data_IF_207154940903
#
_entry.id   IF_207154940903
#
_cell.length_a   1.000
_cell.length_b   1.000
_cell.length_c   1.000
_cell.angle_alpha   90.00
_cell.angle_beta   90.00
_cell.angle_gamma   90.00
#
_symmetry.space_group_name_H-M   'P 1'
#
loop_
_entity.id
_entity.type
_entity.pdbx_description
1 polymer ?
#
# COMPACT_ATOMS: atom_id res chain seq x y z
N UNK A 1 17.12 10.76 -3.03
CA UNK A 1 16.17 9.37 -3.34
C UNK A 1 16.43 9.26 -4.90
N UNK A 2 15.23 8.03 -5.45
CA UNK A 2 15.70 7.81 -6.60
C UNK A 2 14.86 8.93 -7.56
N UNK A 3 14.19 9.56 -7.33
CA UNK A 3 13.14 10.53 -8.11
C UNK A 3 14.31 11.94 -8.54
N UNK A 4 14.98 11.95 -8.37
CA UNK A 4 16.09 12.65 -9.33
C UNK A 4 17.04 11.81 -10.38
N UNK A 5 16.44 10.93 -10.73
CA UNK A 5 17.19 10.18 -11.89
C UNK A 5 15.93 10.57 -12.89
N UNK A 6 16.15 11.05 -14.07
CA UNK A 6 15.37 11.23 -15.04
C UNK A 6 14.70 10.30 -15.84
N UNK A 7 15.15 8.73 -15.67
CA UNK A 7 14.30 8.05 -15.96
C UNK A 7 13.19 7.57 -15.22
N UNK A 8 13.29 7.89 -13.82
CA UNK A 8 12.14 7.73 -12.85
C UNK A 8 11.20 8.45 -13.26
N UNK A 9 11.78 10.05 -13.15
CA UNK A 9 10.37 11.11 -13.67
C UNK A 9 10.14 10.81 -14.99
N UNK A 10 10.50 10.56 -16.21
CA UNK A 10 10.08 10.09 -17.61
C UNK A 10 9.04 9.21 -17.51
N UNK A 11 9.10 7.95 -16.20
CA UNK A 11 8.01 6.95 -16.16
C UNK A 11 6.84 7.63 -15.65
N UNK A 12 7.30 8.26 -14.37
CA UNK A 12 6.05 9.01 -13.67
C UNK A 12 5.03 10.25 -14.54
N UNK A 13 5.82 10.42 -15.32
CA UNK A 13 5.20 11.86 -17.01
C UNK A 13 4.23 10.71 -17.32
N UNK A 14 4.56 9.37 -17.93
CA UNK A 14 4.12 8.33 -19.03
C UNK A 14 3.23 7.50 -18.04
N UNK A 15 3.20 7.57 -16.69
CA UNK A 15 2.19 6.71 -16.20
C UNK A 15 1.30 7.72 -15.93
N UNK A 16 1.09 9.32 -15.82
CA UNK A 16 0.56 10.01 -15.18
C UNK A 16 -0.31 10.16 -16.85
N UNK A 17 0.24 10.33 -17.71
CA UNK A 17 -0.47 10.38 -19.03
C UNK A 17 -1.53 9.39 -19.60
N UNK A 18 -1.10 8.51 -19.06
CA UNK A 18 -1.79 6.76 -19.33
C UNK A 18 -3.39 6.89 -18.84
N UNK A 19 -3.10 7.74 -17.62
CA UNK A 19 -4.53 7.83 -16.91
C UNK A 19 -5.36 8.84 -17.91
N UNK A 20 -5.12 9.13 -19.05
CA UNK A 20 -5.78 10.09 -19.62
C UNK A 20 -6.67 8.61 -21.21
N UNK A 21 -6.08 7.78 -21.47
CA UNK A 21 -6.34 6.71 -22.11
C UNK A 21 -8.18 6.15 -21.93
N UNK A 22 -8.70 5.84 -22.98
CA UNK A 22 -10.02 5.30 -22.59
C UNK A 22 -9.72 3.97 -22.29
N UNK A 23 -8.34 3.09 -22.74
CA UNK A 23 -8.63 1.57 -22.26
C UNK A 23 -7.79 1.17 -20.79
N UNK A 24 -7.62 2.55 -20.43
CA UNK A 24 -6.62 2.69 -18.90
C UNK A 24 -7.16 1.43 -18.13
N UNK A 25 -8.26 1.61 -17.54
CA UNK A 25 -9.20 0.65 -17.20
C UNK A 25 -9.00 -0.93 -17.12
N UNK A 26 -9.47 -1.06 -18.99
CA UNK A 26 -9.65 -2.74 -19.21
C UNK A 26 -8.14 -3.20 -18.85
N UNK A 27 -7.02 -2.41 -19.59
CA UNK A 27 -5.58 -2.69 -19.45
C UNK A 27 -5.30 -2.86 -18.23
N UNK A 28 -5.26 -2.47 -17.01
CA UNK A 28 -5.09 -2.81 -15.46
C UNK A 28 -5.87 -4.08 -15.23
N UNK A 29 -7.06 -4.20 -15.29
CA UNK A 29 -8.06 -5.39 -15.12
C UNK A 29 -7.49 -5.96 -15.27
N UNK A 30 -7.10 -6.62 -16.63
CA UNK A 30 -6.27 -7.49 -17.71
C UNK A 30 -4.79 -8.01 -16.63
N UNK A 31 -4.56 -6.84 -16.60
CA UNK A 31 -2.48 -6.80 -16.14
C UNK A 31 -3.00 -7.49 -14.45
N UNK A 32 -4.11 -7.21 -13.95
CA UNK A 32 -4.51 -7.92 -12.27
C UNK A 32 -4.79 -8.97 -12.20
N UNK A 33 -5.33 -9.25 -13.12
CA UNK A 33 -6.37 -10.83 -13.65
C UNK A 33 -5.40 -11.68 -14.14
N UNK A 34 -4.00 -11.10 -14.84
CA UNK A 34 -3.24 -12.29 -15.37
C UNK A 34 -2.22 -12.44 -14.03
N UNK A 35 -2.51 -11.86 -12.79
CA UNK A 35 -1.35 -12.59 -11.75
C UNK A 35 -1.86 -13.70 -11.19
N UNK A 36 -0.75 -13.94 -10.40
CA UNK A 36 -1.11 -15.07 -9.54
C UNK A 36 -1.77 -14.89 -8.03
N UNK A 37 -1.01 -13.91 -7.97
CA UNK A 37 -1.39 -12.97 -6.91
C UNK A 37 -3.35 -12.71 -6.08
N UNK A 38 -4.01 -12.58 -5.26
CA UNK A 38 -4.63 -12.66 -4.74
C UNK A 38 -5.19 -11.18 -4.31
N UNK A 39 -4.21 -10.22 -3.88
CA UNK A 39 -3.90 -9.33 -2.99
C UNK A 39 -2.94 -8.17 -4.48
N UNK A 40 -3.43 -6.76 -4.18
CA UNK A 40 -3.40 -5.67 -5.34
C UNK A 40 -2.59 -4.47 -4.64
N UNK A 41 -1.64 -3.70 -4.31
CA UNK A 41 -1.37 -2.56 -3.79
C UNK A 41 -1.46 -1.21 -4.92
N UNK A 42 -2.37 -0.57 -4.48
CA UNK A 42 -2.49 0.29 -5.90
C UNK A 42 -1.30 1.46 -5.07
N UNK A 43 -0.08 2.29 -6.31
CA UNK A 43 0.41 3.54 -6.01
C UNK A 43 1.24 2.80 -4.77
N UNK A 44 2.73 2.26 -5.51
CA UNK A 44 3.88 2.24 -4.75
C UNK A 44 4.44 3.96 -4.25
N UNK A 45 4.34 4.20 -5.53
CA UNK A 45 4.40 5.84 -4.89
C UNK A 45 3.68 7.06 -5.70
N UNK A 46 3.10 7.88 -5.41
CA UNK A 46 2.68 8.83 -5.40
C UNK A 46 1.11 8.90 -4.91
N UNK A 47 -0.10 9.43 -5.21
CA UNK A 47 -1.60 9.11 -4.37
C UNK A 47 -2.31 9.51 -5.86
N UNK A 48 -3.45 9.53 -5.66
CA UNK A 48 -4.81 9.14 -6.31
C UNK A 48 -4.79 11.23 -6.77
N UNK A 49 -5.00 11.02 -8.11
CA UNK A 49 -4.31 12.34 -8.51
C UNK A 49 -5.99 13.32 -8.42
N UNK A 50 -7.29 12.93 -8.83
CA UNK A 50 -8.30 13.28 -8.82
C UNK A 50 -9.36 12.66 -8.91
N UNK A 51 -10.68 12.70 -8.91
CA UNK A 51 -12.25 11.77 -8.65
C UNK A 51 -11.44 10.52 -9.97
N UNK A 52 -11.64 11.15 -11.12
CA UNK A 52 -11.77 10.83 -12.44
C UNK A 52 -10.84 9.49 -12.25
N UNK A 53 -9.91 9.54 -11.71
CA UNK A 53 -8.81 8.50 -11.39
C UNK A 53 -9.10 7.76 -10.43
N UNK A 54 -10.17 8.28 -9.11
CA UNK A 54 -10.49 7.20 -8.07
C UNK A 54 -11.46 6.52 -8.56
N UNK A 55 -12.54 7.34 -9.47
CA UNK A 55 -13.44 6.50 -10.35
C UNK A 55 -12.62 5.10 -11.24
N UNK A 56 -11.84 5.16 -12.17
CA UNK A 56 -11.04 4.77 -12.45
C UNK A 56 -10.68 3.59 -11.67
N UNK A 57 -9.87 3.51 -10.36
CA UNK A 57 -9.84 2.54 -9.40
C UNK A 57 -10.78 1.95 -9.21
N UNK A 58 -11.60 2.44 -9.08
CA UNK A 58 -12.80 1.72 -8.29
C UNK A 58 -13.70 0.75 -9.38
N UNK A 59 -13.46 1.00 -10.79
CA UNK A 59 -13.96 0.34 -12.09
C UNK A 59 -12.99 -0.61 -12.32
N UNK A 60 -11.26 -0.69 -11.70
CA UNK A 60 -10.89 -1.46 -12.02
C UNK A 60 -10.89 -2.50 -11.12
N UNK A 61 -11.50 -2.43 -10.02
CA UNK A 61 -11.74 -3.16 -8.42
C UNK A 61 -12.71 -4.44 -8.23
N UNK A 62 -13.88 -3.08 -9.31
CA UNK A 62 -15.26 -4.06 -9.98
C UNK A 62 -14.76 -5.16 -10.53
N UNK A 63 -14.20 -5.09 -11.79
CA UNK A 63 -13.40 -5.75 -12.99
C UNK A 63 -12.61 -7.18 -12.37
N UNK A 64 -12.23 -6.49 -11.11
CA UNK A 64 -11.10 -7.83 -10.48
C UNK A 64 -11.25 -8.52 -9.27
N UNK A 65 -12.86 -8.88 -9.21
CA UNK A 65 -13.82 -9.60 -8.14
C UNK A 65 -12.49 -10.88 -7.01
N UNK A 66 -11.80 -11.37 -7.84
CA UNK A 66 -11.49 -12.41 -7.13
C UNK A 66 -10.03 -11.62 -6.54
N UNK A 67 -9.51 -10.04 -6.30
CA UNK A 67 -8.21 -9.85 -5.83
C UNK A 67 -9.06 -8.71 -5.04
N UNK A 68 -8.39 -8.76 -3.79
CA UNK A 68 -8.33 -7.75 -2.96
C UNK A 68 -7.48 -6.87 -3.01
N UNK A 69 -7.92 -5.06 -2.89
CA UNK A 69 -6.87 -3.98 -3.04
C UNK A 69 -6.93 -3.05 -1.96
N UNK A 70 -5.61 -2.82 -1.90
CA UNK A 70 -5.38 -1.50 -0.92
C UNK A 70 -4.41 -0.42 -1.25
N UNK A 71 -5.66 1.14 -1.19
CA UNK A 71 -5.26 2.03 -1.85
C UNK A 71 -4.94 2.91 -0.49
N UNK A 72 -3.42 2.42 -0.36
CA UNK A 72 -3.00 3.81 0.98
C UNK A 72 -3.03 5.03 0.55
N UNK A 73 -3.44 6.00 1.20
CA UNK A 73 -4.30 7.46 0.63
C UNK A 73 -3.65 8.56 1.51
N UNK A 74 -3.24 9.64 1.25
CA UNK A 74 -3.49 11.19 2.10
C UNK A 74 -4.15 12.26 1.33
N UNK A 75 -5.19 11.72 0.27
CA UNK A 75 -5.94 12.79 -0.07
C UNK A 75 -7.33 12.61 0.71
N UNK A 76 -7.26 13.51 1.87
CA UNK A 76 -8.46 13.90 3.26
C UNK A 76 -10.26 13.69 1.87
N UNK A 77 -9.93 14.29 0.60
CA UNK A 77 -11.06 14.48 0.00
C UNK A 77 -11.66 13.52 -0.82
N UNK A 78 -11.05 12.13 -0.61
CA UNK A 78 -10.86 10.69 -0.86
C UNK A 78 -12.55 9.98 0.14
N UNK A 79 -12.62 10.73 1.19
CA UNK A 79 -13.49 10.21 2.07
C UNK A 79 -14.58 10.54 1.79
N UNK A 80 -15.39 11.36 1.28
CA UNK A 80 -16.61 11.46 0.25
C UNK A 80 -17.08 10.34 -0.32
N UNK A 81 -16.05 9.73 -1.09
CA UNK A 81 -16.73 8.61 -1.82
C UNK A 81 -16.31 7.08 -1.05
N UNK A 82 -16.18 7.13 -0.06
CA UNK A 82 -16.17 5.91 0.77
C UNK A 82 -17.64 5.38 0.90
N UNK A 83 -18.46 5.39 0.85
CA UNK A 83 -19.83 4.87 0.97
C UNK A 83 -19.75 4.31 -0.77
N UNK A 84 -18.90 4.50 -2.17
CA UNK A 84 -19.16 4.14 -3.37
C UNK A 84 -17.85 3.15 -3.52
N UNK A 85 -17.17 3.46 -2.28
CA UNK A 85 -15.96 1.54 -2.25
C UNK A 85 -16.55 0.72 -2.79
N UNK A 86 -15.76 0.09 -3.39
CA UNK A 86 -16.18 -1.45 -3.98
C UNK A 86 -15.82 -2.38 -2.80
N UNK A 87 -16.72 -3.40 -2.16
CA UNK A 87 -16.09 -4.41 -1.08
C UNK A 87 -14.43 -4.68 -1.43
N UNK A 88 -13.84 -5.27 -2.46
CA UNK A 88 -12.63 -5.43 -2.52
C UNK A 88 -11.90 -5.08 -2.23
N UNK A 89 -11.70 -3.52 -2.04
CA UNK A 89 -11.00 -2.29 -1.70
C UNK A 89 -11.06 -1.56 -0.56
N UNK A 90 -9.65 -1.49 0.48
CA UNK A 90 -9.47 -1.00 1.57
C UNK A 90 -8.84 0.24 1.24
N UNK A 91 -9.48 1.52 1.59
CA UNK A 91 -8.72 2.79 1.34
C UNK A 91 -8.18 3.02 2.66
N UNK A 92 -7.17 2.97 3.13
CA UNK A 92 -6.59 3.45 4.12
C UNK A 92 -5.75 5.13 4.07
N UNK A 93 -6.27 5.97 5.19
CA UNK A 93 -5.55 7.04 4.94
C UNK A 93 -4.33 7.12 5.93
N UNK A 94 -3.54 7.37 5.46
CA UNK A 94 -1.94 7.86 5.76
C UNK A 94 -1.78 8.72 6.93
N UNK A 95 -1.89 8.42 8.15
CA UNK A 95 -1.11 10.08 8.86
C UNK A 95 -0.50 10.65 8.18
N UNK A 96 -0.31 11.91 8.21
CA UNK A 96 0.92 12.39 7.91
C UNK A 96 2.19 12.69 8.69
N UNK A 97 2.21 12.64 9.61
CA UNK A 97 3.68 12.33 10.36
C UNK A 97 3.89 11.53 11.24
N UNK A 98 4.95 11.00 11.17
CA UNK A 98 5.54 9.89 12.51
C UNK A 98 5.20 10.29 13.89
N UNK A 99 4.88 9.34 14.36
CA UNK A 99 4.27 9.01 15.85
C UNK A 99 3.34 10.02 16.04
N UNK A 100 2.04 9.85 15.11
CA UNK A 100 0.65 10.49 15.02
C UNK A 100 -0.23 9.97 14.97
N UNK A 101 -1.21 9.55 15.85
CA UNK A 101 -2.25 9.00 16.28
C UNK A 101 -2.82 9.01 15.00
N UNK A 102 -3.52 7.78 15.04
CA UNK A 102 -4.40 7.24 13.52
C UNK A 102 -5.65 8.38 13.65
N UNK A 103 -6.10 8.77 12.49
CA UNK A 103 -6.77 9.95 12.16
C UNK A 103 -8.08 9.59 12.87
N UNK A 104 -9.53 9.48 13.90
CA UNK A 104 -10.42 8.81 14.45
C UNK A 104 -11.55 9.24 13.42
N UNK A 105 -11.37 9.76 12.30
CA UNK A 105 -13.03 9.85 11.55
C UNK A 105 -12.92 9.13 10.31
N UNK A 106 -11.57 8.06 10.01
CA UNK A 106 -11.69 7.44 8.96
C UNK A 106 -11.81 5.85 9.31
N UNK A 107 -12.21 5.08 8.90
CA UNK A 107 -12.92 4.03 8.89
C UNK A 107 -11.29 2.99 9.25
N UNK A 108 -10.82 3.03 8.06
CA UNK A 108 -9.24 2.51 8.25
C UNK A 108 -8.19 3.26 7.93
N UNK A 109 -6.75 3.50 8.52
CA UNK A 109 -5.73 4.14 8.55
C UNK A 109 -5.00 3.14 8.39
N UNK A 110 -3.81 3.85 8.19
CA UNK A 110 -2.29 3.57 8.26
C UNK A 110 -1.45 5.02 9.11
N UNK A 111 -0.50 4.45 10.36
CA UNK A 111 0.55 5.64 10.87
C UNK A 111 1.90 4.83 10.97
N UNK A 112 2.72 5.58 11.18
CA UNK A 112 4.78 5.31 11.42
C UNK A 112 5.08 5.76 12.28
N UNK A 113 5.37 5.00 12.86
CA UNK A 113 5.99 5.22 14.39
C UNK A 113 7.75 5.24 14.35
N UNK A 114 8.18 5.95 14.84
CA UNK A 114 9.90 5.82 15.18
C UNK A 114 10.09 4.50 16.24
N UNK A 115 9.19 3.97 16.71
CA UNK A 115 9.81 2.42 17.76
C UNK A 115 9.35 1.16 17.20
N UNK A 116 10.02 0.28 16.96
CA UNK A 116 9.89 -1.26 16.64
C UNK A 116 9.09 -1.98 17.89
N UNK A 117 7.87 -2.33 17.84
CA UNK A 117 7.56 -3.07 18.75
C UNK A 117 6.63 -4.40 17.89
N UNK A 118 5.73 -5.39 18.52
CA UNK A 118 4.91 -6.10 18.27
C UNK A 118 3.72 -6.06 17.74
N UNK A 119 3.02 -4.68 17.75
CA UNK A 119 2.10 -4.79 17.41
C UNK A 119 2.73 -3.73 15.63
N UNK A 120 3.42 -3.27 14.93
CA UNK A 120 3.47 -2.92 14.05
C UNK A 120 3.78 -4.14 13.00
N UNK A 121 3.86 -3.48 11.69
CA UNK A 121 3.36 -4.08 10.32
C UNK A 121 4.57 -5.13 10.95
N UNK A 122 4.52 -6.33 10.45
CA UNK A 122 5.95 -7.17 10.87
C UNK A 122 6.97 -7.22 9.21
N UNK A 123 6.29 -6.54 8.49
CA UNK A 123 7.08 -6.83 7.16
C UNK A 123 8.84 -6.38 7.21
N UNK A 124 8.80 -5.35 8.15
CA UNK A 124 10.69 -4.95 8.36
C UNK A 124 11.27 -6.19 9.25
N UNK A 125 10.36 -7.05 9.34
CA UNK A 125 11.25 -8.49 10.33
C UNK A 125 10.38 -10.05 9.50
N UNK A 126 10.31 -9.75 8.34
CA UNK A 126 9.76 -10.56 7.47
C UNK A 126 10.52 -10.75 6.46
N UNK A 127 11.62 -11.89 6.20
CA UNK A 127 12.27 -11.69 5.32
C UNK A 127 11.62 -12.74 3.49
N UNK A 128 12.57 -12.72 3.04
CA UNK A 128 12.58 -13.13 1.46
C UNK A 128 11.38 -14.44 1.17
N UNK A 129 11.41 -15.73 2.40
CA UNK A 129 11.04 -16.92 2.26
C UNK A 129 9.63 -16.60 3.29
N UNK A 130 9.38 -15.10 4.07
CA UNK A 130 8.08 -15.02 4.66
C UNK A 130 8.15 -15.38 5.81
N UNK A 131 9.46 -15.95 6.58
CA UNK A 131 9.41 -15.89 8.02
C UNK A 131 9.44 -14.88 8.61
N UNK A 132 8.58 -14.88 9.82
CA UNK A 132 8.88 -13.46 10.78
C UNK A 132 9.48 -13.80 11.92
N UNK A 133 10.80 -12.94 11.86
CA UNK A 133 11.71 -12.72 12.99
C UNK A 133 11.09 -12.27 14.21
N UNK A 134 11.19 -13.18 15.51
CA UNK A 134 11.59 -12.38 16.68
C UNK A 134 11.80 -10.33 17.25
N UNK A 135 11.32 -9.70 17.77
CA UNK A 135 11.97 -8.46 17.89
C UNK A 135 13.38 -8.65 18.16
N UNK A 136 13.26 -9.68 18.86
CA UNK A 136 15.08 -9.84 20.07
C UNK A 136 15.52 -10.03 18.81
N UNK A 137 15.17 -11.04 18.42
CA UNK A 137 16.37 -11.75 16.87
C UNK A 137 16.64 -9.89 15.89
N UNK A 138 15.28 -9.53 15.66
CA UNK A 138 15.55 -8.48 14.83
C UNK A 138 16.49 -7.51 15.47
N UNK A 139 16.25 -6.92 16.32
CA UNK A 139 17.44 -5.87 17.38
C UNK A 139 18.35 -5.99 17.34
N UNK A 140 19.06 -7.54 17.56
CA UNK A 140 20.29 -8.52 17.81
C UNK A 140 21.21 -8.45 16.68
N UNK A 141 20.54 -8.21 15.62
CA UNK A 141 20.68 -8.13 13.53
C UNK A 141 21.56 -7.40 13.33
N UNK A 142 23.26 -7.87 12.86
CA UNK A 142 23.66 -6.66 12.39
C UNK A 142 23.35 -6.26 11.08
N UNK A 143 23.52 -5.03 10.43
CA UNK A 143 22.94 -4.30 9.44
C UNK A 143 23.40 -5.67 7.63
N UNK A 144 24.53 -6.27 7.50
CA UNK A 144 24.71 -7.23 6.55
C UNK A 144 23.94 -8.05 7.03
N UNK A 145 23.95 -9.03 8.11
CA UNK A 145 22.58 -9.91 8.22
C UNK A 145 21.43 -9.54 7.87
N UNK A 146 21.06 -8.06 8.05
CA UNK A 146 19.66 -7.68 7.62
C UNK A 146 19.09 -7.75 6.43
N UNK A 147 20.40 -7.35 5.40
CA UNK A 147 20.56 -7.36 3.81
C UNK A 147 20.80 -8.89 3.43
N UNK A 148 20.99 -9.40 3.71
CA UNK A 148 21.08 -11.30 3.52
C UNK A 148 20.07 -11.40 3.79
N UNK A 149 19.17 -11.33 4.38
CA UNK A 149 17.91 -12.11 4.86
C UNK A 149 16.66 -11.40 3.90
N UNK A 150 17.50 -10.18 3.39
CA UNK A 150 16.26 -9.24 1.99
C UNK A 150 14.93 -9.11 2.77
N UNK A 151 15.21 -8.35 4.51
CA UNK A 151 13.66 -7.79 4.94
C UNK A 151 13.31 -7.29 4.32
N UNK A 152 11.64 -6.49 4.34
CA UNK A 152 10.86 -5.94 3.87
C UNK A 152 9.82 -6.50 3.18
N UNK A 153 9.43 -7.85 3.89
CA UNK A 153 8.29 -8.91 3.17
C UNK A 153 7.14 -8.98 3.57
N UNK A 154 5.95 -8.28 3.16
CA UNK A 154 5.09 -8.96 3.89
C UNK A 154 4.57 -10.66 4.45
N UNK A 155 5.04 -11.23 4.00
CA UNK A 155 4.83 -12.96 4.18
C UNK A 155 3.33 -13.29 3.73
N UNK A 156 2.77 -14.03 5.04
CA UNK A 156 1.30 -14.44 4.74
C UNK A 156 0.44 -13.21 5.61
N UNK A 157 0.71 -11.96 6.06
CA UNK A 157 0.21 -11.26 6.59
C UNK A 157 -0.60 -10.84 5.25
N UNK A 158 -1.79 -10.31 5.68
CA UNK A 158 -2.78 -9.42 4.90
C UNK A 158 -3.27 -8.33 5.82
N UNK A 159 -2.76 -7.29 6.74
CA UNK A 159 -3.63 -6.64 7.27
C UNK A 159 -4.07 -5.21 6.44
N UNK A 160 -3.19 -5.11 5.87
CA UNK A 160 -3.58 -3.88 4.77
C UNK A 160 -4.74 -4.07 3.84
N UNK A 161 -5.34 -4.86 3.77
CA UNK A 161 -5.96 -5.30 2.74
C UNK A 161 -7.68 -6.12 3.51
N UNK A 162 -7.19 -6.18 4.79
CA UNK A 162 -8.26 -6.48 5.57
C UNK A 162 -9.18 -5.05 6.37
N UNK A 163 -10.85 -5.05 6.03
CA UNK A 163 -11.04 -3.99 6.63
C UNK A 163 -11.24 -3.45 7.91
N UNK A 164 -11.66 -4.57 8.55
CA UNK A 164 -11.44 -4.62 9.92
C UNK A 164 -10.63 -4.55 10.94
N UNK A 165 -9.19 -4.59 10.80
CA UNK A 165 -7.97 -3.69 10.95
C UNK A 165 -7.95 -2.28 10.60
N UNK A 166 -8.57 -1.75 11.93
CA UNK A 166 -8.56 -0.52 11.70
C UNK A 166 -7.57 0.67 11.67
N UNK A 167 -6.22 -0.05 12.18
CA UNK A 167 -4.70 0.84 12.01
C UNK A 167 -3.61 0.02 11.71
N UNK A 168 -3.24 0.12 10.19
CA UNK A 168 -1.79 -0.36 10.42
C UNK A 168 -0.91 0.33 10.42
N UNK A 169 -0.10 -0.19 11.78
CA UNK A 169 1.36 0.88 12.08
C UNK A 169 2.75 0.18 11.44
N UNK A 170 3.66 0.79 10.94
CA UNK A 170 4.55 0.96 9.87
C UNK A 170 5.70 1.15 11.32
N UNK A 171 6.75 0.29 11.30
CA UNK A 171 8.23 1.19 11.80
C UNK A 171 8.69 1.86 10.94
N UNK A 172 9.54 3.23 11.30
CA UNK A 172 10.08 3.77 10.49
C UNK A 172 11.23 2.98 9.72
N UNK A 173 11.34 3.07 8.69
CA UNK A 173 13.22 2.68 7.84
C UNK A 173 13.86 3.87 7.72
#
# INVERSE_FOLDING_TARGET
>A
GCYVFKVVQDAQYRRLASLQSPLWVGAMALLINSKKSKVFRWHDSGDVQDEAHLMKIFAVCKLTPGTRHWLPTREAWIKHFLPECPDNLVIRFSAPMVDQDAPGSWPTTSTVTSSHNSENCPAFRTDKTGTVHTLEAFDTMTKENKKDLDLGHCGSCRNCWNPEVKNVAYGQH
#
